data_IF_092923723891
#
_entry.id   IF_092923723891
#
_cell.length_a   1.000
_cell.length_b   1.000
_cell.length_c   1.000
_cell.angle_alpha   90.00
_cell.angle_beta   90.00
_cell.angle_gamma   90.00
#
_symmetry.space_group_name_H-M   'P 1'
#
loop_
_entity.id
_entity.type
_entity.pdbx_description
1 polymer ?
#
# COMPACT_ATOMS: atom_id res chain seq x y z
N UNK A 1 26.27 2.81 -7.79
CA UNK A 1 25.00 1.68 -7.98
C UNK A 1 23.86 2.31 -8.09
N UNK A 2 23.20 3.00 -6.53
CA UNK A 2 21.78 3.85 -6.54
C UNK A 2 21.87 4.96 -7.58
N UNK A 3 22.38 5.19 -8.15
CA UNK A 3 21.89 6.11 -9.35
C UNK A 3 21.47 5.70 -10.55
N UNK A 4 22.06 4.29 -11.17
CA UNK A 4 21.31 3.89 -11.93
C UNK A 4 20.30 3.41 -11.80
N UNK A 5 19.74 2.33 -10.97
CA UNK A 5 18.60 2.23 -10.48
C UNK A 5 17.58 3.22 -10.58
N UNK A 6 17.58 4.57 -10.24
CA UNK A 6 16.59 5.52 -10.13
C UNK A 6 16.72 6.38 -11.78
N UNK A 7 17.63 6.33 -12.40
CA UNK A 7 17.31 6.36 -13.86
C UNK A 7 16.58 5.41 -14.86
N UNK A 8 16.81 4.18 -14.50
CA UNK A 8 16.19 2.93 -14.99
C UNK A 8 14.79 2.95 -14.93
N UNK A 9 14.49 3.66 -13.21
CA UNK A 9 12.40 3.52 -12.60
C UNK A 9 12.28 4.92 -13.52
N UNK A 10 12.66 5.91 -13.92
CA UNK A 10 12.48 7.11 -14.40
C UNK A 10 12.35 6.83 -15.78
N UNK A 11 13.30 6.14 -16.67
CA UNK A 11 13.17 6.03 -17.96
C UNK A 11 11.88 4.81 -18.34
N UNK A 12 11.72 3.90 -17.45
CA UNK A 12 10.45 3.14 -17.23
C UNK A 12 8.90 3.74 -17.28
N UNK A 13 9.13 5.25 -16.00
CA UNK A 13 7.98 5.50 -15.80
C UNK A 13 7.50 6.76 -17.22
N UNK A 14 8.65 7.38 -17.60
CA UNK A 14 8.40 7.84 -18.86
C UNK A 14 8.38 7.40 -20.20
N UNK A 15 8.74 6.27 -20.32
CA UNK A 15 8.60 5.36 -21.38
C UNK A 15 6.96 4.64 -21.27
N UNK A 16 5.72 4.95 -20.15
CA UNK A 16 4.53 4.22 -19.77
C UNK A 16 3.85 5.44 -20.14
N UNK A 17 4.61 7.19 -20.30
CA UNK A 17 3.38 7.85 -19.52
C UNK A 17 3.21 8.40 -18.23
N UNK A 18 3.94 8.09 -17.65
CA UNK A 18 4.06 8.09 -15.84
C UNK A 18 4.15 9.79 -15.77
N UNK A 19 3.85 10.78 -15.34
CA UNK A 19 3.94 11.43 -14.73
C UNK A 19 4.99 11.38 -13.06
N UNK A 20 6.07 11.67 -13.05
CA UNK A 20 6.35 12.20 -11.82
C UNK A 20 6.68 12.74 -10.69
N UNK A 21 5.93 12.66 -9.38
CA UNK A 21 5.71 14.37 -9.02
C UNK A 21 6.42 13.99 -7.83
N UNK A 22 7.65 15.00 -7.39
CA UNK A 22 7.92 14.34 -6.00
C UNK A 22 7.17 15.59 -4.77
N UNK A 23 7.25 15.09 -3.33
CA UNK A 23 6.89 16.07 -2.24
C UNK A 23 8.29 16.99 -1.88
N UNK A 24 7.69 18.13 -1.45
CA UNK A 24 8.68 18.73 -0.90
C UNK A 24 9.73 18.48 -0.31
N UNK A 25 10.64 19.08 -0.11
CA UNK A 25 11.70 18.37 0.67
C UNK A 25 11.61 18.71 2.10
N UNK A 26 11.67 18.02 3.10
CA UNK A 26 11.08 18.09 4.33
C UNK A 26 9.69 18.33 4.59
N UNK A 27 8.91 18.15 4.01
CA UNK A 27 7.66 17.96 3.64
C UNK A 27 6.60 16.69 3.72
N UNK A 28 6.77 15.86 5.10
CA UNK A 28 6.36 14.46 5.10
C UNK A 28 4.89 14.94 4.83
N UNK A 29 4.08 15.62 5.35
CA UNK A 29 2.40 15.71 5.72
C UNK A 29 2.29 15.86 4.33
N UNK A 30 2.94 16.00 3.14
CA UNK A 30 2.21 15.74 1.80
C UNK A 30 2.19 14.45 1.63
N UNK A 31 2.60 13.84 2.13
CA UNK A 31 2.16 12.37 2.05
C UNK A 31 1.14 11.38 2.84
N UNK A 32 0.88 12.26 3.48
CA UNK A 32 0.16 11.68 4.82
C UNK A 32 -1.07 10.98 4.26
N UNK A 33 -1.42 11.11 3.39
CA UNK A 33 -2.76 10.13 3.03
C UNK A 33 -1.87 8.85 2.57
N UNK A 34 -0.99 8.55 1.99
CA UNK A 34 -0.20 7.62 1.11
C UNK A 34 0.29 6.60 2.68
N UNK A 35 0.64 7.77 3.84
CA UNK A 35 1.02 7.17 4.85
C UNK A 35 0.40 6.09 5.74
N UNK A 36 -0.77 6.85 6.08
CA UNK A 36 -2.00 6.15 6.56
C UNK A 36 -2.49 4.62 5.97
N UNK A 37 -2.50 5.17 4.39
CA UNK A 37 -3.15 3.69 3.91
C UNK A 37 -2.30 2.55 3.82
N UNK A 38 -0.73 2.82 3.57
CA UNK A 38 -0.16 1.79 4.58
C UNK A 38 0.11 1.74 5.32
N UNK A 39 -0.53 2.00 6.66
CA UNK A 39 -0.46 1.91 8.36
C UNK A 39 -1.58 1.00 7.86
N UNK A 40 -2.72 0.84 7.58
CA UNK A 40 -3.87 0.39 7.53
C UNK A 40 -3.80 -0.82 6.70
N UNK A 41 -3.03 -1.25 5.94
CA UNK A 41 -2.43 -2.05 4.94
C UNK A 41 -1.71 -3.38 5.97
N UNK A 42 -0.99 -2.72 6.70
CA UNK A 42 0.13 -3.41 7.04
C UNK A 42 -0.59 -3.68 8.50
N UNK A 43 -1.35 -2.97 9.34
CA UNK A 43 -2.06 -3.18 10.57
C UNK A 43 -3.52 -4.35 10.21
N UNK A 44 -4.09 -4.34 9.57
CA UNK A 44 -4.78 -5.37 8.99
C UNK A 44 -4.44 -6.72 9.16
N UNK A 45 -3.44 -7.56 8.36
CA UNK A 45 -3.49 -8.78 8.56
C UNK A 45 -3.14 -8.98 9.97
N UNK A 46 -2.53 -8.57 11.08
CA UNK A 46 -2.05 -8.74 12.04
C UNK A 46 -3.22 -8.48 13.18
N UNK A 47 -4.21 -7.86 12.67
CA UNK A 47 -5.76 -8.12 13.00
C UNK A 47 -6.47 -9.63 12.31
N UNK A 48 -6.48 -9.93 11.36
CA UNK A 48 -6.99 -10.93 10.50
C UNK A 48 -5.97 -12.35 11.45
N UNK A 49 -5.01 -12.49 11.48
CA UNK A 49 -4.40 -13.15 12.71
C UNK A 49 -4.71 -13.21 14.32
N UNK A 50 -5.12 -12.25 14.76
CA UNK A 50 -5.39 -12.02 16.08
C UNK A 50 -6.87 -12.41 16.47
N UNK A 51 -7.89 -12.41 15.50
CA UNK A 51 -8.69 -12.90 14.94
C UNK A 51 -9.48 -14.47 14.96
N UNK A 52 -8.10 -15.25 14.86
CA UNK A 52 -8.20 -16.60 15.00
C UNK A 52 -6.75 -16.68 15.41
N UNK A 53 -7.10 -17.06 17.08
CA UNK A 53 -5.94 -17.17 18.15
C UNK A 53 -5.67 -18.69 18.08
N UNK A 54 -6.58 -19.51 17.82
CA UNK A 54 -6.29 -20.96 17.41
C UNK A 54 -5.58 -21.36 16.30
N UNK A 55 -5.67 -20.45 15.20
CA UNK A 55 -4.44 -20.87 14.04
C UNK A 55 -3.50 -20.50 13.92
N UNK A 56 -2.53 -21.47 13.96
CA UNK A 56 -0.66 -20.73 13.72
C UNK A 56 -0.67 -20.14 12.31
N UNK A 57 -0.60 -19.49 12.12
CA UNK A 57 -0.23 -18.92 10.55
C UNK A 57 1.02 -18.62 10.47
N UNK A 58 2.02 -19.67 9.14
CA UNK A 58 3.06 -20.18 9.06
C UNK A 58 3.61 -18.27 8.51
N UNK A 59 4.86 -18.05 8.60
CA UNK A 59 5.60 -16.74 8.41
C UNK A 59 5.22 -16.40 6.64
N UNK A 60 5.10 -17.53 5.48
CA UNK A 60 5.64 -17.85 4.67
C UNK A 60 3.88 -17.42 4.30
N UNK A 61 2.98 -17.44 5.11
CA UNK A 61 1.46 -17.04 4.78
C UNK A 61 1.41 -15.19 4.78
N UNK A 62 2.07 -14.41 4.96
CA UNK A 62 2.40 -13.24 5.34
C UNK A 62 1.70 -12.26 3.81
N UNK A 63 2.43 -12.75 2.64
CA UNK A 63 1.86 -12.20 1.71
C UNK A 63 0.36 -12.53 1.18
N UNK A 64 -0.22 -13.23 1.64
CA UNK A 64 -1.66 -13.99 0.95
C UNK A 64 -2.50 -13.09 2.45
N UNK A 65 -2.05 -13.03 3.48
CA UNK A 65 -2.88 -12.08 4.54
C UNK A 65 -3.02 -10.18 3.95
N UNK A 66 -1.79 -10.11 3.64
CA UNK A 66 -1.64 -8.84 2.92
C UNK A 66 -2.46 -8.50 1.68
N UNK A 67 -2.76 -9.52 0.98
CA UNK A 67 -3.40 -9.27 -0.32
C UNK A 67 -5.12 -9.47 0.07
N UNK A 68 -5.29 -10.77 1.17
CA UNK A 68 -6.82 -10.83 1.78
C UNK A 68 -7.34 -9.36 1.97
N UNK A 69 -6.02 -8.69 2.96
CA UNK A 69 -6.17 -7.13 3.30
C UNK A 69 -6.94 -6.47 2.68
N UNK A 70 -6.07 -6.15 1.44
CA UNK A 70 -5.90 -5.03 0.30
C UNK A 70 -7.54 -5.29 -0.26
N UNK A 71 -7.33 -7.01 -0.42
CA UNK A 71 -9.31 -7.39 -0.91
C UNK A 71 -10.16 -6.71 -0.88
N UNK A 72 -10.24 -6.89 0.71
CA UNK A 72 -11.24 -6.43 1.85
C UNK A 72 -11.34 -4.95 2.15
N UNK A 73 -10.05 -3.96 2.18
CA UNK A 73 -9.99 -2.64 1.91
C UNK A 73 -10.43 -1.90 0.73
N UNK A 74 -10.06 -2.65 -0.58
CA UNK A 74 -10.87 -2.25 -1.75
C UNK A 74 -12.43 -2.34 -2.07
N UNK A 75 -12.93 -3.39 -1.51
CA UNK A 75 -14.50 -3.97 -1.58
C UNK A 75 -15.34 -3.12 -0.20
N UNK A 76 -14.57 -3.12 0.77
CA UNK A 76 -15.40 -2.30 2.14
C UNK A 76 -14.95 -1.27 2.47
N UNK A 77 -13.74 -0.62 2.17
CA UNK A 77 -13.29 0.99 2.81
C UNK A 77 -14.32 1.64 2.08
N UNK A 78 -13.73 2.87 2.38
CA UNK A 78 -14.46 4.24 2.34
C UNK A 78 -14.19 4.85 1.38
N UNK A 79 -14.66 5.54 0.38
CA UNK A 79 -14.18 6.09 -1.55
C UNK A 79 -15.16 7.38 -0.93
N UNK A 80 -14.40 8.40 -1.53
CA UNK A 80 -14.62 9.39 -1.52
C UNK A 80 -15.94 9.82 -2.47
N UNK A 81 -16.02 9.00 -2.92
CA UNK A 81 -17.41 8.88 -4.27
C UNK A 81 -18.71 8.13 -3.42
N UNK A 82 -19.66 8.74 -3.54
CA UNK A 82 -20.76 8.44 -2.98
C UNK A 82 -21.22 7.01 -3.29
N UNK A 83 -21.54 5.76 -2.77
CA UNK A 83 -21.93 4.75 -3.38
C UNK A 83 -21.02 3.89 -4.07
N UNK A 84 -19.83 4.11 -3.97
CA UNK A 84 -18.91 3.34 -3.99
C UNK A 84 -18.17 2.72 -3.32
N UNK A 85 -17.30 1.58 -3.53
CA UNK A 85 -15.94 1.08 -2.76
C UNK A 85 -14.78 1.78 -2.99
N UNK A 86 -13.24 1.80 -2.70
CA UNK A 86 -12.32 2.31 -3.87
C UNK A 86 -11.89 1.54 -5.15
#
# INVERSE_FOLDING_TARGET
MEENLITEVRMFLKNKGVVQRFTATYTPEQNGGSERENRTIVEMPRTLKKYNPDVEFPPALWAELINTAVYILNRAGKSSVKNMSP
#
